data_IF_848574966728
#
_entry.id   IF_848574966728
#
_cell.length_a   1.000
_cell.length_b   1.000
_cell.length_c   1.000
_cell.angle_alpha   90.00
_cell.angle_beta   90.00
_cell.angle_gamma   90.00
#
_symmetry.space_group_name_H-M   'P 1'
#
loop_
_entity.id
_entity.type
_entity.pdbx_description
1 polymer ?
#
# COMPACT_ATOMS: atom_id res chain seq x y z
N UNK A 1 -92.66 -22.86 74.74
CA UNK A 1 -91.12 -23.31 74.52
C UNK A 1 -91.06 -23.21 73.16
N UNK A 2 -90.16 -22.62 72.38
CA UNK A 2 -89.58 -23.14 71.16
C UNK A 2 -88.22 -23.25 71.37
N UNK A 3 -87.46 -24.56 71.02
CA UNK A 3 -86.17 -24.27 71.62
C UNK A 3 -85.65 -24.50 70.13
N UNK A 4 -84.79 -23.21 69.92
CA UNK A 4 -84.11 -22.71 68.69
C UNK A 4 -82.65 -23.87 68.57
N UNK A 5 -82.94 -24.73 67.89
CA UNK A 5 -81.47 -25.48 67.49
C UNK A 5 -80.74 -25.11 66.40
N UNK A 6 -79.35 -24.67 66.47
CA UNK A 6 -79.22 -24.00 65.78
C UNK A 6 -79.10 -25.18 64.44
N UNK A 7 -79.28 -24.98 63.47
CA UNK A 7 -78.62 -25.68 62.22
C UNK A 7 -77.25 -25.97 61.86
N UNK A 8 -77.34 -27.74 61.79
CA UNK A 8 -76.36 -27.90 61.75
C UNK A 8 -75.00 -27.62 60.47
N UNK A 9 -75.61 -27.14 59.27
CA UNK A 9 -74.93 -26.84 58.37
C UNK A 9 -74.37 -25.42 58.02
N UNK A 10 -75.02 -24.60 59.55
CA UNK A 10 -74.42 -23.43 59.27
C UNK A 10 -73.29 -23.59 60.70
N UNK A 11 -73.12 -24.68 60.99
CA UNK A 11 -71.66 -24.73 62.12
C UNK A 11 -70.70 -24.93 61.32
N UNK A 12 -70.96 -25.88 60.17
CA UNK A 12 -69.72 -26.76 59.55
C UNK A 12 -69.60 -25.70 58.50
N UNK A 13 -70.62 -24.62 58.20
CA UNK A 13 -70.10 -23.60 56.92
C UNK A 13 -69.05 -22.81 57.75
N UNK A 14 -68.93 -22.70 59.24
CA UNK A 14 -68.32 -21.49 59.97
C UNK A 14 -67.39 -22.08 60.20
N UNK A 15 -66.98 -23.38 60.74
CA UNK A 15 -65.66 -23.88 61.15
C UNK A 15 -65.29 -24.50 59.87
N UNK A 16 -65.39 -24.37 58.31
CA UNK A 16 -64.73 -24.55 57.08
C UNK A 16 -64.07 -23.10 56.80
N UNK A 17 -64.92 -22.27 57.35
CA UNK A 17 -64.16 -20.77 57.11
C UNK A 17 -62.89 -20.73 57.95
N UNK A 18 -62.79 -21.09 59.15
CA UNK A 18 -61.83 -20.70 60.24
C UNK A 18 -60.67 -21.69 59.66
N UNK A 19 -60.84 -22.92 59.19
CA UNK A 19 -59.94 -23.55 58.95
C UNK A 19 -59.15 -23.68 57.41
N UNK A 20 -59.61 -22.20 56.56
CA UNK A 20 -58.66 -22.01 55.87
C UNK A 20 -57.56 -21.56 55.98
N UNK A 21 -56.41 -22.21 55.35
CA UNK A 21 -55.03 -21.91 55.21
C UNK A 21 -54.77 -20.59 55.03
N UNK A 22 -54.59 -19.63 55.72
CA UNK A 22 -54.31 -18.51 55.57
C UNK A 22 -53.09 -18.59 54.36
N UNK A 23 -53.20 -17.90 52.84
CA UNK A 23 -52.26 -17.89 52.43
C UNK A 23 -51.29 -16.87 52.59
N UNK A 24 -50.18 -17.10 53.21
CA UNK A 24 -49.16 -16.35 53.68
C UNK A 24 -48.51 -15.80 52.24
N UNK A 25 -49.32 -14.42 51.70
CA UNK A 25 -48.39 -13.56 51.01
C UNK A 25 -47.06 -13.66 51.27
N UNK A 26 -46.10 -13.94 49.94
CA UNK A 26 -44.75 -13.76 50.73
C UNK A 26 -45.26 -12.42 50.00
N UNK A 27 -43.80 -11.56 51.04
CA UNK A 27 -43.48 -10.35 50.74
C UNK A 27 -42.93 -10.28 49.33
N UNK A 28 -43.57 -9.70 48.70
CA UNK A 28 -43.33 -8.75 47.40
C UNK A 28 -41.68 -8.89 47.72
N UNK A 29 -40.60 -8.98 47.15
CA UNK A 29 -39.37 -8.78 47.11
C UNK A 29 -39.17 -7.50 46.06
N UNK A 30 -38.95 -6.37 46.88
CA UNK A 30 -38.76 -5.22 45.92
C UNK A 30 -37.89 -5.83 44.58
N UNK A 31 -38.50 -5.48 43.42
CA UNK A 31 -37.80 -5.57 41.82
C UNK A 31 -36.87 -4.73 42.02
N UNK A 32 -35.31 -5.61 41.82
CA UNK A 32 -34.10 -4.90 41.73
C UNK A 32 -34.07 -3.91 40.43
N UNK A 33 -33.71 -2.48 40.66
CA UNK A 33 -34.16 -1.62 39.78
C UNK A 33 -33.61 -1.99 38.37
N UNK A 34 -33.96 -2.06 37.34
CA UNK A 34 -33.63 -2.59 36.02
C UNK A 34 -32.51 -1.44 35.62
N UNK A 35 -31.53 -1.52 35.70
CA UNK A 35 -29.93 -0.92 34.99
C UNK A 35 -31.03 -0.06 33.62
N UNK A 36 -31.60 0.78 34.23
CA UNK A 36 -31.83 2.07 32.89
C UNK A 36 -30.97 1.56 32.04
N UNK A 37 -30.32 1.09 30.51
CA UNK A 37 -29.93 0.96 29.62
C UNK A 37 -29.62 2.51 29.40
N UNK A 38 -29.01 3.43 29.76
CA UNK A 38 -29.28 4.99 28.72
C UNK A 38 -28.46 4.52 27.68
N UNK A 39 -29.27 5.00 26.25
CA UNK A 39 -29.13 5.07 25.18
C UNK A 39 -27.59 5.59 25.07
N UNK A 40 -26.91 5.12 24.92
CA UNK A 40 -25.31 5.34 24.41
C UNK A 40 -25.37 6.55 23.00
N UNK A 41 -25.21 7.91 22.98
CA UNK A 41 -25.34 8.57 22.23
C UNK A 41 -25.02 8.11 20.66
N UNK A 42 -25.92 7.59 19.86
CA UNK A 42 -25.23 7.25 18.66
C UNK A 42 -24.70 8.16 17.51
N UNK A 43 -24.72 9.61 17.91
CA UNK A 43 -23.99 9.99 17.67
C UNK A 43 -22.00 10.51 17.93
N UNK A 44 -21.99 9.48 19.32
CA UNK A 44 -20.92 9.80 20.08
C UNK A 44 -20.25 8.44 19.13
N UNK A 45 -20.90 7.64 18.99
CA UNK A 45 -20.55 6.50 18.39
C UNK A 45 -20.01 6.69 17.07
N UNK A 46 -20.66 7.34 15.97
CA UNK A 46 -20.31 7.77 14.65
C UNK A 46 -19.62 8.69 14.53
N UNK A 47 -19.21 9.52 15.56
CA UNK A 47 -17.98 10.62 15.81
C UNK A 47 -16.75 9.48 15.96
N UNK A 48 -16.80 9.04 17.29
CA UNK A 48 -15.73 7.69 17.05
C UNK A 48 -15.56 6.81 16.22
N UNK A 49 -16.29 6.18 15.56
CA UNK A 49 -15.97 5.83 14.01
C UNK A 49 -15.25 6.53 13.01
N UNK A 50 -15.82 7.97 12.89
CA UNK A 50 -15.26 9.02 11.75
C UNK A 50 -13.66 9.14 11.99
N UNK A 51 -13.25 9.28 13.41
CA UNK A 51 -11.92 9.36 13.30
C UNK A 51 -11.22 8.38 13.35
N UNK A 52 -11.90 6.47 13.68
CA UNK A 52 -11.10 6.21 13.46
C UNK A 52 -10.44 5.75 12.08
N UNK A 53 -11.59 6.25 11.25
CA UNK A 53 -11.61 5.75 9.92
C UNK A 53 -10.43 6.91 9.54
N UNK A 54 -10.58 8.28 9.68
CA UNK A 54 -9.57 9.29 9.40
C UNK A 54 -8.43 8.92 10.34
N UNK A 55 -8.00 8.49 11.02
CA UNK A 55 -6.39 7.79 11.31
C UNK A 55 -6.16 7.03 10.43
N UNK A 56 -6.96 5.94 10.46
CA UNK A 56 -5.96 4.72 9.49
C UNK A 56 -6.37 5.62 8.14
N UNK A 57 -7.04 6.38 7.68
CA UNK A 57 -6.78 6.64 6.39
C UNK A 57 -5.63 7.55 6.26
N UNK A 58 -5.41 8.24 7.16
CA UNK A 58 -4.13 9.16 7.50
C UNK A 58 -2.78 7.96 7.79
N UNK A 59 -2.91 7.38 8.18
CA UNK A 59 -2.20 6.11 8.40
C UNK A 59 -1.42 5.86 7.10
N UNK A 60 -2.66 5.01 6.43
CA UNK A 60 -2.50 4.59 5.09
C UNK A 60 -2.00 5.70 4.00
N UNK A 61 -2.14 6.80 3.83
CA UNK A 61 -1.73 7.49 3.29
C UNK A 61 -0.18 8.02 3.34
N UNK A 62 -0.08 8.01 4.70
CA UNK A 62 1.31 8.25 5.03
C UNK A 62 2.59 7.44 4.56
N UNK A 63 2.29 5.99 5.15
CA UNK A 63 3.08 4.99 4.61
C UNK A 63 3.06 4.20 3.64
N UNK A 64 2.02 4.84 2.37
CA UNK A 64 1.91 4.73 0.74
C UNK A 64 2.68 5.60 0.29
N UNK A 65 2.71 6.96 1.10
CA UNK A 65 3.53 8.09 0.42
C UNK A 65 5.11 7.80 0.85
N UNK A 66 5.32 7.16 2.15
CA UNK A 66 6.76 7.30 1.92
C UNK A 66 7.17 5.78 1.11
N UNK A 67 6.09 4.36 1.17
CA UNK A 67 6.67 3.60 0.42
C UNK A 67 6.76 3.23 -1.13
N UNK A 68 6.14 4.32 -1.55
CA UNK A 68 6.07 4.20 -3.08
C UNK A 68 6.08 5.75 -3.69
N UNK A 69 6.31 5.48 -4.65
CA UNK A 69 6.22 7.28 -5.14
C UNK A 69 5.76 7.16 -6.90
N UNK A 70 5.31 8.32 -7.44
CA UNK A 70 4.86 8.39 -8.44
C UNK A 70 5.87 9.49 -9.29
N UNK A 71 5.75 8.81 -10.38
CA UNK A 71 6.72 10.37 -11.01
C UNK A 71 6.16 10.48 -13.06
N UNK A 72 5.31 11.49 -13.49
CA UNK A 72 4.89 11.66 -14.42
C UNK A 72 6.31 11.86 -15.48
N UNK A 73 6.45 10.68 -16.70
CA UNK A 73 7.24 10.63 -17.88
C UNK A 73 7.48 11.63 -18.51
N UNK A 74 8.34 12.79 -18.74
CA UNK A 74 8.75 14.06 -19.80
C UNK A 74 9.04 13.67 -20.09
N UNK A 75 10.08 12.51 -20.55
CA UNK A 75 11.08 12.46 -21.58
C UNK A 75 10.35 11.26 -22.71
N UNK A 76 11.57 11.15 -23.67
CA UNK A 76 11.15 10.24 -24.76
C UNK A 76 12.52 9.07 -24.69
N UNK A 77 12.97 9.22 -23.39
CA UNK A 77 14.25 8.51 -23.69
C UNK A 77 14.42 7.21 -23.58
N UNK A 78 12.86 6.54 -22.89
CA UNK A 78 12.38 5.07 -22.36
C UNK A 78 11.57 5.03 -23.68
N UNK A 79 11.38 5.11 -24.76
CA UNK A 79 10.45 4.81 -26.20
C UNK A 79 11.62 3.96 -26.59
N UNK A 80 9.71 2.21 -26.90
CA UNK A 80 8.90 2.85 -27.18
C UNK A 80 8.21 1.73 -25.25
N UNK A 81 8.94 1.63 -24.76
CA UNK A 81 8.46 0.95 -23.13
C UNK A 81 7.69 2.51 -22.27
N UNK A 82 8.19 3.32 -21.96
CA UNK A 82 8.04 4.50 -21.31
C UNK A 82 7.99 5.44 -22.14
N UNK A 83 6.22 6.04 -21.87
CA UNK A 83 6.06 7.33 -23.06
C UNK A 83 6.22 8.58 -22.59
N UNK A 84 6.39 9.74 -23.22
CA UNK A 84 5.76 10.89 -22.44
C UNK A 84 4.75 11.22 -22.41
N UNK A 85 4.08 11.29 -21.18
CA UNK A 85 2.81 11.85 -20.46
C UNK A 85 2.24 10.27 -19.57
N UNK A 86 3.34 9.26 -19.79
CA UNK A 86 2.92 8.30 -18.65
C UNK A 86 3.32 8.30 -17.08
N UNK A 87 2.19 7.50 -16.46
CA UNK A 87 2.51 7.53 -14.99
C UNK A 87 3.26 6.36 -14.57
N UNK A 88 4.42 6.67 -14.26
CA UNK A 88 5.29 5.50 -13.09
C UNK A 88 5.14 5.19 -11.47
N UNK A 89 4.68 4.83 -11.53
CA UNK A 89 4.60 4.00 -9.90
C UNK A 89 5.76 3.03 -9.71
N UNK A 90 6.78 3.42 -8.49
CA UNK A 90 7.64 3.05 -8.15
C UNK A 90 7.65 2.58 -6.65
N UNK A 91 8.60 1.68 -6.43
CA UNK A 91 8.70 1.53 -4.96
C UNK A 91 10.48 1.75 -3.77
N UNK A 92 10.29 2.36 -3.42
CA UNK A 92 11.64 3.21 -2.53
C UNK A 92 12.44 2.44 -1.49
N UNK A 93 11.63 1.50 -1.33
CA UNK A 93 12.74 0.76 -0.04
C UNK A 93 13.39 -0.10 -0.74
N UNK A 94 13.15 -0.45 -1.87
CA UNK A 94 14.48 -1.19 -2.92
C UNK A 94 15.05 -0.88 -3.50
N UNK A 95 16.66 -1.00 -3.71
CA UNK A 95 17.10 -0.53 -3.97
C UNK A 95 18.51 -1.58 -4.76
N UNK A 96 18.23 -2.62 -4.50
CA UNK A 96 18.68 -3.75 -4.97
C UNK A 96 18.66 -4.18 -6.12
N UNK A 97 19.16 -3.24 -7.31
CA UNK A 97 18.20 -3.21 -8.61
C UNK A 97 18.75 -4.74 -9.34
N UNK A 98 17.70 -5.58 -10.18
CA UNK A 98 18.15 -6.79 -10.89
C UNK A 98 18.62 -6.09 -12.71
N UNK A 99 19.57 -6.65 -13.12
CA UNK A 99 19.48 -6.17 -14.79
C UNK A 99 18.37 -6.62 -15.38
N UNK A 100 17.83 -5.37 -16.30
CA UNK A 100 16.45 -5.16 -17.05
C UNK A 100 15.35 -4.56 -16.30
N UNK A 101 15.71 -4.40 -14.87
CA UNK A 101 14.80 -3.41 -13.71
C UNK A 101 14.81 -2.00 -14.49
N UNK A 102 13.59 -1.26 -14.15
CA UNK A 102 13.52 0.24 -14.67
C UNK A 102 13.34 0.95 -13.22
N UNK A 103 14.08 1.76 -13.38
CA UNK A 103 14.28 2.53 -12.17
C UNK A 103 14.05 3.97 -12.14
N UNK A 104 13.62 4.66 -11.40
CA UNK A 104 13.87 6.07 -11.00
C UNK A 104 14.48 6.70 -10.63
N UNK A 105 15.36 7.60 -11.28
CA UNK A 105 17.02 8.30 -10.58
C UNK A 105 16.33 9.74 -10.90
N UNK A 106 16.89 10.55 -9.93
CA UNK A 106 17.46 12.21 -9.96
C UNK A 106 18.85 12.47 -10.56
N UNK A 107 18.87 13.18 -11.56
CA UNK A 107 19.89 13.35 -12.02
C UNK A 107 20.00 15.18 -12.38
N UNK A 108 20.74 15.86 -11.94
CA UNK A 108 20.85 17.21 -11.87
C UNK A 108 18.92 18.31 -11.59
N UNK A 109 18.83 17.26 -10.73
CA UNK A 109 17.30 17.72 -10.32
C UNK A 109 15.74 17.42 -11.29
N UNK A 110 16.22 16.82 -12.38
CA UNK A 110 15.50 15.88 -13.23
C UNK A 110 15.19 14.52 -13.06
N UNK A 111 13.62 14.32 -12.41
CA UNK A 111 13.81 12.90 -12.34
C UNK A 111 13.61 12.23 -13.90
N UNK A 112 13.93 10.88 -14.07
CA UNK A 112 14.73 10.35 -15.30
C UNK A 112 13.99 8.94 -14.71
N UNK A 113 13.32 7.76 -16.32
CA UNK A 113 12.95 6.58 -16.28
C UNK A 113 14.75 6.27 -16.70
N UNK A 114 15.43 4.71 -16.20
CA UNK A 114 16.10 4.02 -17.06
C UNK A 114 16.06 2.99 -16.77
N UNK A 115 16.65 2.22 -17.89
CA UNK A 115 16.87 0.30 -17.50
C UNK A 115 18.43 -0.05 -17.14
N UNK A 116 18.37 -0.45 -16.18
CA UNK A 116 19.51 -1.21 -15.61
C UNK A 116 20.11 -2.16 -16.62
N UNK A 117 21.29 -1.76 -17.04
CA UNK A 117 21.99 -2.78 -17.32
C UNK A 117 23.55 -3.44 -17.04
N UNK A 118 23.62 -2.59 -16.17
CA UNK A 118 25.04 -3.50 -15.31
C UNK A 118 25.03 -3.23 -13.79
N UNK A 119 25.69 -3.89 -12.67
CA UNK A 119 25.56 -3.38 -11.35
C UNK A 119 26.67 -3.49 -10.88
N UNK A 120 27.11 -3.65 -9.79
CA UNK A 120 28.50 -3.07 -8.80
C UNK A 120 29.40 -4.66 -9.47
N UNK A 121 30.40 -4.45 -9.86
CA UNK A 121 31.42 -5.45 -10.23
C UNK A 121 31.58 -5.29 -11.49
N UNK A 122 30.70 -5.04 -12.39
CA UNK A 122 30.67 -5.41 -13.79
C UNK A 122 31.09 -4.51 -15.24
N UNK A 123 31.95 -4.80 -15.78
CA UNK A 123 32.43 -3.94 -16.54
C UNK A 123 31.58 -4.14 -17.97
N UNK A 124 31.46 -2.93 -18.55
CA UNK A 124 30.55 -2.58 -19.46
C UNK A 124 31.79 -2.15 -20.79
N UNK A 125 31.32 -2.34 -21.82
CA UNK A 125 31.89 -2.04 -23.29
C UNK A 125 30.97 -1.95 -24.20
N UNK A 126 31.13 -0.69 -24.80
CA UNK A 126 30.09 -0.80 -25.93
C UNK A 126 30.84 -0.90 -27.53
N UNK A 127 30.65 -1.68 -27.94
CA UNK A 127 31.52 -2.20 -29.59
C UNK A 127 30.34 -2.04 -30.57
N UNK A 128 30.88 -2.10 -31.73
CA UNK A 128 29.99 -2.26 -32.98
C UNK A 128 28.31 -2.30 -32.42
N UNK A 129 28.18 -1.02 -32.33
CA UNK A 129 26.23 -1.14 -31.72
C UNK A 129 25.76 -1.76 -30.62
N UNK A 130 26.24 -2.51 -29.94
CA UNK A 130 26.10 -3.41 -29.28
C UNK A 130 26.58 -3.24 -27.56
N UNK A 131 26.35 -3.78 -26.67
CA UNK A 131 26.65 -3.92 -25.52
C UNK A 131 27.10 -5.03 -25.40
N UNK A 132 28.66 -5.13 -24.29
CA UNK A 132 29.26 -6.21 -23.77
C UNK A 132 29.36 -6.21 -22.33
N UNK A 133 28.54 -6.87 -21.57
CA UNK A 133 29.12 -6.83 -20.32
C UNK A 133 29.42 -8.12 -19.90
N UNK A 134 30.95 -8.05 -18.90
CA UNK A 134 32.03 -8.96 -18.23
C UNK A 134 32.46 -9.80 -19.64
N UNK A 135 32.53 -9.03 -20.93
CA UNK A 135 33.11 -9.69 -22.31
C UNK A 135 32.45 -10.34 -22.85
N UNK A 136 31.03 -10.11 -22.84
CA UNK A 136 29.81 -11.12 -23.08
C UNK A 136 29.15 -9.66 -24.03
N UNK A 137 28.89 -10.54 -25.27
CA UNK A 137 28.10 -9.50 -26.09
C UNK A 137 26.17 -9.44 -25.55
N UNK A 138 25.73 -8.67 -25.29
CA UNK A 138 24.31 -8.60 -24.48
C UNK A 138 23.09 -9.03 -25.74
N UNK A 139 22.50 -9.30 -25.48
CA UNK A 139 21.49 -9.61 -26.29
C UNK A 139 20.00 -9.05 -25.68
N UNK A 140 19.25 -8.00 -26.24
CA UNK A 140 18.16 -6.94 -26.15
C UNK A 140 17.11 -6.99 -27.27
N UNK A 141 16.40 -7.87 -26.66
CA UNK A 141 15.10 -8.42 -27.63
C UNK A 141 14.06 -7.25 -28.30
N UNK A 142 14.43 -6.45 -26.91
CA UNK A 142 13.33 -5.60 -27.02
C UNK A 142 13.59 -3.65 -27.25
N UNK A 143 15.02 -3.85 -27.57
CA UNK A 143 15.73 -2.91 -28.14
C UNK A 143 15.73 -2.51 -29.56
N UNK A 144 15.34 -2.21 -29.93
CA UNK A 144 15.71 -2.10 -32.02
C UNK A 144 16.48 -1.44 -32.34
N UNK A 145 17.06 -0.22 -31.79
CA UNK A 145 18.36 0.32 -31.98
C UNK A 145 19.69 0.36 -31.47
N UNK A 146 20.43 0.24 -32.60
CA UNK A 146 21.61 0.04 -32.01
C UNK A 146 22.29 0.97 -30.72
N UNK A 147 23.61 0.81 -30.07
CA UNK A 147 24.06 1.27 -28.71
C UNK A 147 25.49 1.82 -29.31
N UNK A 148 25.60 2.61 -29.11
CA UNK A 148 27.05 3.97 -29.64
C UNK A 148 27.44 4.52 -28.52
N UNK A 149 29.00 4.30 -28.43
CA UNK A 149 29.37 5.31 -27.19
C UNK A 149 29.31 7.11 -27.78
N UNK A 150 29.21 7.78 -27.09
CA UNK A 150 29.01 9.52 -27.29
C UNK A 150 30.36 9.84 -27.71
N UNK A 151 30.79 10.32 -27.98
CA UNK A 151 32.04 11.38 -28.47
C UNK A 151 31.94 12.13 -27.11
N UNK A 152 31.32 12.67 -26.27
CA UNK A 152 31.55 13.87 -25.03
C UNK A 152 31.56 12.36 -23.62
N UNK A 153 31.14 11.01 -23.79
CA UNK A 153 30.94 10.38 -22.55
C UNK A 153 31.81 10.22 -22.01
N UNK A 154 31.33 9.06 -21.60
CA UNK A 154 32.59 8.32 -20.33
C UNK A 154 33.00 7.73 -21.43
N UNK A 155 34.34 7.03 -20.92
CA UNK A 155 35.00 5.97 -21.70
C UNK A 155 35.19 4.65 -21.41
N UNK A 156 35.04 3.69 -22.48
CA UNK A 156 34.85 1.96 -22.29
C UNK A 156 36.40 1.74 -21.90
N UNK A 157 36.32 0.52 -21.46
CA UNK A 157 35.25 -0.36 -21.06
C UNK A 157 35.49 0.57 -19.51
N UNK A 158 34.22 0.31 -19.04
CA UNK A 158 34.05 1.22 -17.25
C UNK A 158 33.86 -0.35 -16.49
N UNK A 159 33.84 -0.14 -15.59
CA UNK A 159 34.03 -1.12 -14.75
C UNK A 159 32.81 -0.34 -13.43
N UNK A 160 32.01 -0.49 -12.98
CA UNK A 160 30.68 -0.33 -12.16
C UNK A 160 31.37 -0.36 -10.65
N UNK A 161 31.47 0.88 -10.22
CA UNK A 161 32.02 0.93 -8.88
C UNK A 161 30.55 0.36 -7.84
N UNK A 162 31.22 -0.24 -6.57
CA UNK A 162 30.19 -0.52 -5.14
C UNK A 162 29.22 0.33 -4.99
N UNK A 163 28.11 -0.24 -4.78
CA UNK A 163 26.69 0.74 -4.84
C UNK A 163 26.25 1.83 -5.96
N UNK A 164 26.72 1.36 -7.19
CA UNK A 164 26.33 1.73 -8.36
C UNK A 164 25.88 1.37 -9.06
N UNK A 165 25.08 1.99 -10.19
CA UNK A 165 24.49 0.84 -11.65
C UNK A 165 24.73 1.81 -12.73
N UNK A 166 25.02 1.04 -13.76
CA UNK A 166 25.27 1.70 -15.43
C UNK A 166 23.59 1.32 -15.87
N UNK A 167 23.36 2.41 -16.55
CA UNK A 167 21.82 2.80 -17.02
C UNK A 167 21.33 3.08 -18.14
N UNK A 168 20.70 2.58 -18.70
CA UNK A 168 20.53 2.86 -20.24
C UNK A 168 19.37 3.59 -20.35
N UNK A 169 18.35 4.78 -21.65
CA UNK A 169 17.11 4.56 -21.89
C UNK A 169 17.53 3.35 -22.73
N UNK A 170 16.30 2.97 -23.52
CA UNK A 170 15.76 2.60 -24.24
C UNK A 170 15.94 3.01 -25.62
N UNK A 171 15.39 4.40 -26.00
CA UNK A 171 15.86 5.11 -27.21
C UNK A 171 17.30 5.48 -27.31
N UNK A 172 17.83 4.47 -27.86
CA UNK A 172 19.64 4.37 -27.56
C UNK A 172 19.87 5.84 -28.36
N UNK A 173 19.49 5.68 -29.48
CA UNK A 173 20.15 7.28 -30.23
C UNK A 173 20.15 8.53 -29.11
N UNK A 174 19.19 8.76 -28.77
CA UNK A 174 18.85 10.20 -28.31
C UNK A 174 19.18 9.89 -27.07
N UNK A 175 18.90 9.22 -26.28
CA UNK A 175 18.73 9.35 -24.66
C UNK A 175 19.81 9.66 -24.11
N UNK A 176 19.65 10.31 -22.96
CA UNK A 176 21.23 11.18 -22.73
C UNK A 176 20.70 10.10 -20.99
N UNK A 177 21.74 9.27 -20.82
CA UNK A 177 22.07 8.00 -19.74
C UNK A 177 23.62 7.94 -19.55
N UNK A 178 23.77 6.87 -18.56
CA UNK A 178 25.27 6.58 -18.34
C UNK A 178 26.17 6.55 -18.95
N UNK A 179 26.07 6.62 -20.28
CA UNK A 179 27.06 6.83 -21.66
C UNK A 179 27.62 8.16 -21.49
N UNK A 180 26.88 9.02 -21.10
CA UNK A 180 27.34 10.40 -20.97
C UNK A 180 27.59 11.00 -19.05
N UNK A 181 26.88 10.60 -18.44
CA UNK A 181 27.20 10.98 -16.94
C UNK A 181 27.60 10.22 -16.12
N UNK A 182 28.17 8.90 -16.56
CA UNK A 182 29.01 7.68 -15.67
C UNK A 182 27.40 6.36 -14.84
N UNK A 183 28.39 5.74 -14.30
CA UNK A 183 27.40 4.86 -13.16
C UNK A 183 26.66 5.65 -12.30
N UNK A 184 25.39 5.47 -11.73
CA UNK A 184 24.84 6.20 -10.55
C UNK A 184 25.16 5.35 -9.70
N UNK A 185 25.16 6.29 -8.52
CA UNK A 185 24.91 5.89 -7.22
C UNK A 185 24.02 5.68 -6.76
N UNK A 186 23.34 4.55 -5.97
CA UNK A 186 22.19 3.92 -6.09
C UNK A 186 21.29 4.84 -5.16
N UNK A 187 21.90 5.30 -4.17
CA UNK A 187 21.58 6.70 -3.46
C UNK A 187 20.84 7.71 -4.34
N UNK A 188 21.01 7.77 -5.25
CA UNK A 188 20.72 8.93 -6.04
C UNK A 188 19.38 8.54 -7.07
N UNK A 189 19.32 7.14 -6.34
CA UNK A 189 17.57 6.38 -7.40
C UNK A 189 16.66 6.68 -6.25
N UNK A 190 15.37 6.71 -7.00
CA UNK A 190 14.36 7.15 -6.27
C UNK A 190 13.58 5.26 -5.78
N UNK A 191 13.76 4.45 -6.46
CA UNK A 191 13.51 3.47 -6.81
C UNK A 191 13.26 2.82 -8.16
N UNK A 192 12.43 1.21 -7.82
CA UNK A 192 12.16 0.47 -8.96
C UNK A 192 11.05 0.43 -9.19
N UNK A 193 11.25 0.61 -10.40
CA UNK A 193 9.51 0.52 -11.23
C UNK A 193 8.45 -0.52 -10.79
N UNK A 194 7.54 -0.11 -10.68
CA UNK A 194 6.27 -1.62 -10.15
C UNK A 194 5.48 -1.65 -11.51
N UNK A 195 4.96 -0.54 -12.33
CA UNK A 195 4.27 -0.43 -13.14
C UNK A 195 4.00 0.89 -13.93
N UNK A 196 3.39 0.98 -14.96
CA UNK A 196 3.58 1.98 -16.03
C UNK A 196 1.96 2.10 -16.12
N UNK A 197 1.27 3.21 -15.40
CA UNK A 197 0.18 3.85 -16.02
C UNK A 197 -0.24 4.38 -17.24
N UNK A 198 -0.49 3.85 -18.50
CA UNK A 198 -0.49 4.37 -19.85
C UNK A 198 -1.63 5.60 -19.90
N UNK A 199 -1.44 6.51 -20.14
CA UNK A 199 -2.74 7.17 -20.48
C UNK A 199 -3.30 6.56 -21.75
N UNK A 200 -4.48 6.29 -21.85
CA UNK A 200 -5.59 6.47 -23.58
C UNK A 200 -5.60 7.42 -23.63
N UNK A 201 -5.07 7.81 -25.02
CA UNK A 201 -5.62 8.45 -26.01
C UNK A 201 -7.09 8.34 -26.34
N UNK A 202 -8.00 8.59 -25.91
CA UNK A 202 -9.84 8.44 -26.40
C UNK A 202 -9.80 9.48 -27.31
#
# INVERSE_FOLDING_TARGET
MIRNVPDRRVIAYRNHLQNMPVERTLPLQPEKPQAQHRPRSVWREFGSLGIKVAVITLAFGLLFSFVYGFHRNADLDMMPMVKSGDLVLFYRMDRNYAIGDLLVLDFQGERQVRRVIARAGDTVDIIDGGIIINGAMQQEPEIYQQTWQYESGVNFPLTIGEGQVFVLGDARESATDSRVYGSVATENTLGTVITILRRRNL
#
